data_IF_431904590898
#
_entry.id   IF_431904590898
#
_cell.length_a   1.000
_cell.length_b   1.000
_cell.length_c   1.000
_cell.angle_alpha   90.00
_cell.angle_beta   90.00
_cell.angle_gamma   90.00
#
_symmetry.space_group_name_H-M   'P 1'
#
loop_
_entity.id
_entity.type
_entity.pdbx_description
1 polymer ?
#
# COMPACT_ATOMS: atom_id res chain seq x y z
N UNK A 1 14.90 6.63 -11.21
CA UNK A 1 15.24 5.14 -10.55
C UNK A 1 13.91 4.76 -9.54
N UNK A 2 13.49 5.39 -8.83
CA UNK A 2 11.87 5.21 -7.62
C UNK A 2 10.50 4.73 -8.56
N UNK A 3 10.58 6.38 -9.64
CA UNK A 3 9.43 5.72 -10.08
C UNK A 3 8.90 4.71 -10.93
N UNK A 4 10.16 4.37 -11.62
CA UNK A 4 10.68 3.25 -12.58
C UNK A 4 10.18 2.09 -11.87
N UNK A 5 10.85 1.74 -10.56
CA UNK A 5 10.48 0.88 -10.12
C UNK A 5 9.03 0.65 -9.15
N UNK A 6 8.50 1.04 -8.58
CA UNK A 6 7.31 1.56 -8.55
C UNK A 6 6.26 1.23 -9.73
N UNK A 7 6.48 1.71 -10.81
CA UNK A 7 5.79 1.57 -12.29
C UNK A 7 5.88 0.45 -12.45
N UNK A 8 6.70 -0.73 -12.36
CA UNK A 8 7.43 -1.83 -12.36
C UNK A 8 6.93 -2.96 -11.28
N UNK A 9 6.26 -2.38 -10.32
CA UNK A 9 5.61 -3.30 -9.16
C UNK A 9 6.79 -3.69 -8.10
N UNK A 10 8.02 -3.12 -7.77
CA UNK A 10 9.55 -3.54 -7.73
C UNK A 10 9.90 -2.40 -6.15
N UNK A 11 9.04 -1.73 -6.08
CA UNK A 11 8.97 -0.85 -4.80
C UNK A 11 7.22 -0.28 -4.50
N UNK A 12 7.11 0.03 -3.28
CA UNK A 12 5.57 0.47 -3.14
C UNK A 12 6.15 1.72 -2.81
N UNK A 13 4.68 2.77 -2.83
CA UNK A 13 4.55 3.69 -2.57
C UNK A 13 4.19 4.14 -1.06
N UNK A 14 5.85 4.99 -0.87
CA UNK A 14 5.50 5.62 0.15
C UNK A 14 5.42 7.13 0.92
N UNK A 15 4.79 7.53 2.03
CA UNK A 15 3.99 8.94 1.97
C UNK A 15 5.03 9.97 1.42
N UNK A 16 6.23 10.06 1.53
CA UNK A 16 7.04 10.81 0.43
C UNK A 16 6.78 11.13 -1.09
N UNK A 17 6.56 9.23 -1.62
CA UNK A 17 6.36 9.55 -2.61
C UNK A 17 5.07 9.70 -3.47
N UNK A 18 4.11 9.27 -2.61
CA UNK A 18 2.61 9.90 -2.74
C UNK A 18 2.67 11.55 -2.82
N UNK A 19 2.97 12.10 -2.14
CA UNK A 19 3.32 13.53 -1.98
C UNK A 19 3.93 13.50 -3.62
N UNK A 20 5.30 13.26 -3.90
CA UNK A 20 5.75 13.46 -5.34
C UNK A 20 4.83 13.22 -6.31
N UNK A 21 3.88 12.17 -6.25
CA UNK A 21 3.24 11.95 -6.94
C UNK A 21 1.80 12.80 -7.48
N UNK A 22 1.35 13.28 -6.47
CA UNK A 22 0.43 14.14 -6.17
C UNK A 22 0.79 15.47 -6.76
N UNK A 23 2.48 16.15 -6.63
CA UNK A 23 2.63 17.28 -7.13
C UNK A 23 2.80 17.26 -8.57
N UNK A 24 3.23 15.96 -8.78
CA UNK A 24 3.76 15.53 -10.25
C UNK A 24 2.02 15.21 -11.10
N UNK A 25 1.14 14.33 -10.73
CA UNK A 25 0.24 14.03 -11.80
C UNK A 25 -1.12 15.46 -10.87
N UNK A 26 -1.41 16.19 -10.24
CA UNK A 26 -2.28 16.97 -10.01
C UNK A 26 -3.63 16.06 -9.01
N UNK A 27 -2.60 15.30 -8.48
CA UNK A 27 -3.76 14.26 -8.05
C UNK A 27 -3.73 14.31 -6.36
N UNK A 28 -4.09 13.73 -5.72
CA UNK A 28 -3.88 13.06 -4.04
C UNK A 28 -3.29 12.40 -3.24
N UNK A 29 -2.22 13.09 -2.32
CA UNK A 29 -1.63 11.98 -1.52
C UNK A 29 -1.76 10.80 -1.64
N UNK A 30 -3.17 11.01 -0.28
CA UNK A 30 -3.97 10.04 0.21
C UNK A 30 -4.82 9.24 -0.75
N UNK A 31 -5.29 9.73 -2.02
CA UNK A 31 -5.46 8.38 -3.16
C UNK A 31 -4.47 7.41 -3.92
N UNK A 32 -3.00 8.13 -3.67
CA UNK A 32 -2.01 7.54 -3.55
C UNK A 32 -1.67 6.10 -2.53
N UNK A 33 -1.71 6.45 -1.44
CA UNK A 33 -1.71 5.70 -0.23
C UNK A 33 -2.99 4.74 0.33
N UNK A 34 -4.70 5.09 -0.16
CA UNK A 34 -5.11 4.17 -0.11
C UNK A 34 -5.08 2.90 -1.40
N UNK A 35 -4.45 3.54 -2.59
CA UNK A 35 -4.04 2.00 -3.36
C UNK A 35 -3.11 0.86 -3.05
N UNK A 36 -1.84 1.94 -2.59
CA UNK A 36 -1.22 0.72 -2.07
C UNK A 36 -1.65 -0.12 -0.56
N UNK A 37 -2.20 0.56 -0.13
CA UNK A 37 -2.90 0.13 1.34
C UNK A 37 -3.75 -0.88 0.78
N UNK A 38 -4.30 -1.13 -0.37
CA UNK A 38 -5.71 -1.89 -1.00
C UNK A 38 -4.93 -3.24 -1.78
N UNK A 39 -3.87 -2.69 -2.29
CA UNK A 39 -2.71 -3.67 -3.07
C UNK A 39 -1.96 -4.61 -1.60
N UNK A 40 -1.62 -4.04 -0.86
CA UNK A 40 -1.03 -4.83 0.24
C UNK A 40 -1.89 -5.48 1.18
N UNK A 41 -3.03 -4.81 1.39
CA UNK A 41 -4.56 -6.05 1.67
C UNK A 41 -4.63 -7.07 1.23
N UNK A 42 -5.05 -7.01 -0.28
CA UNK A 42 -5.00 -8.07 -1.17
C UNK A 42 -3.90 -8.98 -0.92
N UNK A 43 -2.38 -8.51 -0.98
CA UNK A 43 -1.73 -9.72 -0.78
C UNK A 43 -1.62 -10.52 0.10
N UNK A 44 -2.41 -9.81 1.42
CA UNK A 44 -2.04 -10.21 2.68
C UNK A 44 -3.39 -11.18 3.22
N UNK A 45 -4.43 -11.10 2.23
CA UNK A 45 -5.63 -11.47 2.21
C UNK A 45 -4.85 -13.00 1.51
N UNK A 46 -4.25 -13.66 0.49
CA UNK A 46 -3.27 -14.38 -0.30
C UNK A 46 -2.77 -15.31 0.87
N UNK A 47 -2.52 -14.73 2.34
CA UNK A 47 -1.83 -15.40 2.96
C UNK A 47 -2.70 -15.64 4.35
N UNK A 48 -3.98 -15.24 4.13
CA UNK A 48 -4.56 -15.14 5.84
C UNK A 48 -4.80 -16.83 6.23
N UNK A 49 -4.85 -17.47 4.97
CA UNK A 49 -4.45 -19.11 5.99
C UNK A 49 -3.91 -19.44 6.55
N UNK A 50 -2.57 -18.79 6.19
CA UNK A 50 -1.13 -19.22 7.26
C UNK A 50 -1.19 -18.00 8.54
N UNK A 51 -2.00 -17.05 8.64
CA UNK A 51 -1.95 -16.73 9.91
C UNK A 51 -2.61 -17.15 11.03
N UNK A 52 -1.70 -17.36 11.99
CA UNK A 52 -2.22 -18.20 13.44
C UNK A 52 -2.81 -17.07 14.22
N UNK A 53 -4.26 -16.43 13.62
CA UNK A 53 -4.60 -15.56 14.82
C UNK A 53 -5.61 -16.26 15.54
N UNK A 54 -5.77 -15.85 16.96
CA UNK A 54 -7.03 -15.77 17.81
C UNK A 54 -7.84 -14.40 18.05
N UNK A 55 -9.00 -14.90 18.05
CA UNK A 55 -9.54 -13.71 18.11
C UNK A 55 -9.31 -12.82 19.62
N UNK A 56 -9.20 -11.71 20.01
CA UNK A 56 -9.05 -11.67 21.35
C UNK A 56 -10.69 -11.13 21.70
N UNK A 57 -11.13 -11.24 22.69
CA UNK A 57 -12.19 -10.74 23.39
C UNK A 57 -11.76 -9.70 24.56
N UNK A 58 -12.33 -8.40 24.74
CA UNK A 58 -12.08 -7.64 25.61
C UNK A 58 -12.95 -7.91 27.02
N UNK A 59 -12.92 -8.16 27.79
CA UNK A 59 -13.43 -8.35 29.33
C UNK A 59 -14.31 -7.54 29.45
#
# INVERSE_FOLDING_TARGET
KTLSAILNGRAGISPEMAVRLSLAFGTSAESWLNQQAQYDLWEAEKKRKSLKVKRLSAA
#
